data_IF_588099962365
#
_entry.id   IF_588099962365
#
_cell.length_a   1.000
_cell.length_b   1.000
_cell.length_c   1.000
_cell.angle_alpha   90.00
_cell.angle_beta   90.00
_cell.angle_gamma   90.00
#
_symmetry.space_group_name_H-M   'P 1'
#
loop_
_entity.id
_entity.type
_entity.pdbx_description
1 polymer ?
#
# COMPACT_ATOMS: atom_id res chain seq x y z
N UNK A 1 16.76 2.68 6.79
CA UNK A 1 15.18 2.74 6.00
C UNK A 1 14.54 3.71 6.58
N UNK A 2 13.67 5.17 6.41
CA UNK A 2 13.05 5.74 7.30
C UNK A 2 11.45 5.72 6.46
N UNK A 3 10.46 5.15 6.75
CA UNK A 3 9.24 5.92 6.60
C UNK A 3 8.26 6.31 6.96
N UNK A 4 7.96 7.14 6.17
CA UNK A 4 7.16 8.47 6.68
C UNK A 4 5.42 8.59 6.05
N UNK A 5 4.04 8.11 6.86
CA UNK A 5 3.25 8.62 6.10
C UNK A 5 2.67 10.26 6.13
N UNK A 6 2.33 10.24 5.16
CA UNK A 6 2.15 11.76 4.30
C UNK A 6 0.88 12.29 4.26
N UNK A 7 0.21 10.70 3.71
CA UNK A 7 -1.44 11.27 3.44
C UNK A 7 -2.04 10.06 4.21
N UNK A 8 -3.62 10.11 4.50
CA UNK A 8 -4.44 9.29 4.67
C UNK A 8 -5.62 9.23 4.35
N UNK A 9 -7.15 8.70 4.40
CA UNK A 9 -8.12 8.87 4.57
C UNK A 9 -8.53 9.38 5.49
N UNK A 10 -9.34 10.78 4.89
CA UNK A 10 -10.44 11.94 6.05
C UNK A 10 -11.51 11.04 6.50
N UNK A 11 -12.39 11.87 7.01
CA UNK A 11 -13.67 11.62 7.31
C UNK A 11 -14.49 11.80 6.06
N UNK A 12 -14.08 13.03 5.41
CA UNK A 12 -14.38 13.42 3.89
C UNK A 12 -14.21 11.89 2.69
N UNK A 13 -12.94 11.84 2.64
CA UNK A 13 -12.41 10.13 1.53
C UNK A 13 -13.70 9.39 2.19
N UNK A 14 -14.21 8.92 3.61
CA UNK A 14 -14.88 8.12 3.94
C UNK A 14 -16.00 8.10 3.65
N UNK A 15 -16.93 9.44 3.66
CA UNK A 15 -18.06 9.54 3.02
C UNK A 15 -18.20 9.71 1.65
N UNK A 16 -17.22 10.07 0.78
CA UNK A 16 -17.07 9.69 -0.73
C UNK A 16 -16.91 8.54 -0.91
N UNK A 17 -16.21 7.14 -0.63
CA UNK A 17 -16.47 5.75 -0.53
C UNK A 17 -17.63 5.54 -0.01
N UNK A 18 -18.33 5.83 0.76
CA UNK A 18 -20.04 5.70 1.27
C UNK A 18 -20.80 5.84 0.00
N UNK A 19 -20.76 7.25 -0.54
CA UNK A 19 -22.03 7.64 -1.59
C UNK A 19 -21.98 6.65 -2.83
N UNK A 20 -20.55 6.59 -2.96
CA UNK A 20 -20.00 5.56 -4.10
C UNK A 20 -20.68 4.01 -3.84
N UNK A 21 -20.32 3.47 -2.95
CA UNK A 21 -20.82 2.10 -2.00
C UNK A 21 -22.78 2.53 -2.67
N UNK A 22 -23.17 3.39 -2.10
CA UNK A 22 -24.63 3.29 -2.17
C UNK A 22 -25.21 3.60 -3.43
N UNK A 23 -24.73 4.38 -4.21
CA UNK A 23 -25.28 4.40 -5.68
C UNK A 23 -24.66 3.63 -6.65
N UNK A 24 -23.53 2.37 -6.23
CA UNK A 24 -23.91 1.23 -6.97
C UNK A 24 -25.09 0.43 -7.02
N UNK A 25 -26.12 0.97 -5.86
CA UNK A 25 -27.31 -0.14 -5.55
C UNK A 25 -28.49 0.90 -5.39
N UNK A 26 -28.55 2.08 -6.45
CA UNK A 26 -29.35 2.83 -6.26
C UNK A 26 -29.70 3.91 -5.03
N UNK A 27 -28.83 4.17 -4.26
CA UNK A 27 -29.23 4.54 -2.14
C UNK A 27 -28.65 5.61 -2.56
N UNK A 28 -29.40 6.74 -2.09
CA UNK A 28 -28.99 7.88 -1.21
C UNK A 28 -27.73 7.69 -0.22
N UNK A 29 -26.83 9.01 0.43
CA UNK A 29 -26.14 8.97 1.99
C UNK A 29 -27.48 9.69 2.50
N UNK A 30 -27.88 8.76 3.38
CA UNK A 30 -28.36 9.73 4.57
C UNK A 30 -27.28 9.80 5.82
N UNK A 31 -27.87 10.90 6.77
CA UNK A 31 -27.08 11.34 7.74
C UNK A 31 -26.71 10.18 8.67
N UNK A 32 -26.87 9.05 8.54
CA UNK A 32 -25.58 8.08 9.66
C UNK A 32 -24.47 8.16 9.59
N UNK A 33 -24.02 8.04 10.53
CA UNK A 33 -21.99 8.25 10.65
C UNK A 33 -21.55 7.20 10.37
N UNK A 34 -20.73 7.21 9.67
CA UNK A 34 -19.67 5.92 8.80
C UNK A 34 -19.11 5.66 10.17
N UNK A 35 -19.86 3.98 10.97
CA UNK A 35 -18.80 3.31 12.11
C UNK A 35 -18.04 2.85 11.55
N UNK A 36 -17.14 1.88 12.62
CA UNK A 36 -15.97 1.10 12.24
C UNK A 36 -15.90 -0.21 12.31
N UNK A 37 -17.39 -0.55 12.22
CA UNK A 37 -17.96 -1.82 11.89
C UNK A 37 -18.25 -2.14 10.05
N UNK A 38 -18.62 -0.45 9.83
CA UNK A 38 -19.20 -0.38 8.75
C UNK A 38 -17.96 -0.45 7.47
N UNK A 39 -16.48 0.83 8.26
CA UNK A 39 -15.02 0.32 7.63
C UNK A 39 -14.87 -1.00 7.49
N UNK A 40 -14.73 -2.00 8.54
CA UNK A 40 -14.50 -3.04 8.21
C UNK A 40 -14.77 -4.09 7.25
N UNK A 41 -16.16 -4.17 6.97
CA UNK A 41 -16.90 -4.80 6.01
C UNK A 41 -16.95 -4.40 4.69
N UNK A 42 -17.06 -3.11 4.43
CA UNK A 42 -16.42 -2.44 2.81
C UNK A 42 -14.92 -2.95 2.66
N UNK A 43 -14.17 -2.31 3.15
CA UNK A 43 -12.68 -3.36 3.55
C UNK A 43 -12.57 -4.80 3.10
N UNK A 44 -13.51 -5.24 3.99
CA UNK A 44 -12.93 -6.60 3.61
C UNK A 44 -13.99 -7.55 2.98
N UNK A 45 -14.85 -6.84 2.19
CA UNK A 45 -15.29 -7.37 0.84
C UNK A 45 -15.17 -6.66 -0.60
N UNK A 46 -13.41 -5.91 0.21
CA UNK A 46 -13.14 -5.32 -1.12
C UNK A 46 -13.71 -4.77 -2.74
N UNK A 47 -15.15 -4.14 -1.78
CA UNK A 47 -16.01 -3.54 -2.69
C UNK A 47 -14.77 -2.12 -3.48
N UNK A 48 -15.52 -1.99 -4.87
CA UNK A 48 -14.37 -0.87 -5.42
C UNK A 48 -14.47 0.19 -5.38
N UNK A 49 -15.53 0.92 -4.26
CA UNK A 49 -15.31 2.36 -3.85
C UNK A 49 -14.01 2.24 -2.57
N UNK A 50 -13.77 1.44 -2.52
CA UNK A 50 -11.97 1.59 -1.42
C UNK A 50 -11.14 2.15 -2.23
N UNK A 51 -11.24 1.70 -3.34
CA UNK A 51 -10.37 2.18 -4.19
C UNK A 51 -10.28 4.26 -4.36
N UNK A 52 -11.21 4.47 -3.82
CA UNK A 52 -11.16 5.92 -3.33
C UNK A 52 -10.83 6.32 -1.89
N UNK A 53 -10.13 5.17 -1.31
CA UNK A 53 -9.26 5.85 0.04
C UNK A 53 -7.64 5.40 -0.38
N UNK A 54 -6.85 6.68 -0.14
CA UNK A 54 -5.70 7.12 -0.64
C UNK A 54 -5.29 7.00 0.46
N UNK A 55 -3.69 6.53 0.36
CA UNK A 55 -2.52 6.72 1.30
C UNK A 55 -0.96 7.17 0.91
N UNK A 56 -0.78 8.29 1.20
CA UNK A 56 0.59 8.71 0.75
C UNK A 56 1.82 8.16 1.36
N UNK A 57 2.56 7.86 1.21
CA UNK A 57 4.23 7.18 1.84
C UNK A 57 5.24 8.08 1.23
N UNK A 58 6.26 8.60 2.02
CA UNK A 58 7.21 9.19 2.21
C UNK A 58 8.32 8.04 2.41
N UNK A 59 9.48 7.32 1.46
CA UNK A 59 10.16 6.45 1.83
C UNK A 59 11.54 7.05 1.25
N UNK A 60 12.55 6.87 2.47
CA UNK A 60 14.34 6.88 2.01
C UNK A 60 14.43 5.47 2.12
N UNK A 61 14.47 4.89 1.05
CA UNK A 61 14.97 3.29 1.02
C UNK A 61 16.25 3.02 -0.10
N UNK A 62 16.81 2.18 -0.43
CA UNK A 62 17.65 1.54 -1.36
C UNK A 62 16.86 1.91 -2.55
N UNK A 63 17.93 1.73 -3.75
CA UNK A 63 17.15 2.12 -5.09
C UNK A 63 16.55 0.78 -5.93
N UNK A 64 17.53 -0.31 -5.30
CA UNK A 64 17.06 -1.76 -5.92
C UNK A 64 15.61 -2.27 -5.13
N UNK A 65 15.34 -1.88 -3.68
CA UNK A 65 14.23 -2.12 -2.98
C UNK A 65 13.16 -0.96 -3.62
N UNK A 66 13.79 0.00 -4.08
CA UNK A 66 11.70 1.06 -4.61
C UNK A 66 11.94 0.08 -5.86
N UNK A 67 12.82 -0.21 -6.90
CA UNK A 67 12.28 -0.99 -8.21
C UNK A 67 11.40 -2.08 -8.00
N UNK A 68 11.08 -2.58 -6.84
CA UNK A 68 10.32 -3.56 -6.46
C UNK A 68 8.90 -3.25 -5.77
N UNK A 69 8.75 -2.21 -5.39
CA UNK A 69 7.59 -1.17 -5.80
C UNK A 69 6.83 -0.91 -6.74
N UNK A 70 7.59 -0.35 -7.33
CA UNK A 70 7.37 0.17 -8.79
C UNK A 70 6.97 -0.91 -9.89
N UNK A 71 7.09 -1.72 -9.39
CA UNK A 71 6.44 -3.19 -10.18
C UNK A 71 4.73 -2.98 -10.21
N UNK A 72 3.85 -2.60 -8.89
CA UNK A 72 2.92 -2.41 -8.98
C UNK A 72 2.63 -0.60 -9.38
N UNK A 73 1.38 -1.06 -10.35
CA UNK A 73 1.30 0.49 -10.64
C UNK A 73 -0.54 0.16 -11.05
N UNK A 74 -1.17 -0.32 -10.74
CA UNK A 74 -2.70 -0.71 -10.56
C UNK A 74 -3.28 0.30 -9.03
N UNK A 75 -3.62 0.97 -9.23
CA UNK A 75 -3.56 2.20 -7.82
C UNK A 75 -2.85 2.32 -7.29
N UNK A 76 -1.78 2.77 -7.91
CA UNK A 76 -0.24 3.38 -7.52
C UNK A 76 0.16 4.14 -7.86
N UNK A 77 0.79 5.52 -7.82
CA UNK A 77 1.54 6.52 -8.03
C UNK A 77 2.97 6.30 -7.26
N UNK A 78 4.19 6.45 -8.44
CA UNK A 78 5.25 6.62 -7.65
C UNK A 78 5.87 7.50 -8.48
N UNK A 79 6.85 8.30 -7.48
CA UNK A 79 7.25 9.60 -8.05
C UNK A 79 8.65 9.55 -6.98
N UNK A 80 9.65 8.86 -7.87
CA UNK A 80 11.31 8.35 -7.25
C UNK A 80 11.92 9.51 -7.62
N UNK A 81 13.27 9.53 -6.82
CA UNK A 81 14.25 10.77 -6.84
C UNK A 81 14.96 10.17 -7.97
N UNK A 82 15.51 11.19 -9.09
CA UNK A 82 16.00 10.87 -10.22
C UNK A 82 17.49 10.92 -9.92
N UNK A 83 18.14 9.97 -9.85
CA UNK A 83 19.57 9.17 -10.46
C UNK A 83 20.23 10.04 -11.94
N UNK A 84 19.71 11.01 -12.09
CA UNK A 84 20.46 11.55 -13.56
C UNK A 84 21.67 12.20 -13.54
N UNK A 85 22.33 12.13 -13.73
CA UNK A 85 23.51 12.98 -13.65
C UNK A 85 23.75 14.40 -14.03
N UNK A 86 22.71 14.20 -15.71
CA UNK A 86 22.68 16.13 -15.80
C UNK A 86 21.54 16.43 -14.62
N UNK A 87 20.79 16.14 -13.35
CA UNK A 87 19.73 16.31 -12.59
C UNK A 87 20.53 16.64 -11.51
N UNK A 88 21.59 15.42 -10.87
CA UNK A 88 22.19 15.32 -9.41
C UNK A 88 23.49 15.56 -9.26
N UNK A 89 24.40 16.47 -10.57
CA UNK A 89 25.38 15.90 -10.71
C UNK A 89 26.66 15.04 -10.36
N UNK A 90 25.99 14.08 -10.04
CA UNK A 90 26.85 12.71 -9.91
C UNK A 90 26.99 11.90 -10.85
N UNK A 91 27.80 11.08 -10.90
CA UNK A 91 28.09 10.33 -11.94
C UNK A 91 26.97 9.00 -11.78
N UNK A 92 25.92 8.72 -12.04
CA UNK A 92 24.78 7.74 -12.43
C UNK A 92 25.25 6.04 -11.96
N UNK A 93 26.54 6.18 -13.05
CA UNK A 93 27.25 5.11 -13.17
C UNK A 93 28.05 4.10 -12.12
N UNK A 94 28.25 5.15 -11.55
CA UNK A 94 29.29 5.15 -10.08
C UNK A 94 28.24 4.96 -8.76
N UNK A 95 26.92 4.77 -9.21
CA UNK A 95 26.24 5.11 -7.66
C UNK A 95 25.54 3.27 -7.56
N UNK A 96 26.55 3.21 -6.62
CA UNK A 96 25.52 1.54 -6.00
C UNK A 96 24.36 1.03 -6.57
N UNK A 97 23.67 -0.18 -6.71
CA UNK A 97 22.20 -0.41 -6.40
C UNK A 97 21.78 0.10 -5.05
N UNK A 98 22.66 -0.28 -4.28
CA UNK A 98 22.02 0.38 -2.49
C UNK A 98 21.86 1.98 -2.20
N UNK A 99 22.60 2.72 -3.14
CA UNK A 99 22.44 4.01 -2.94
C UNK A 99 20.59 4.21 -2.34
N UNK A 100 20.44 4.74 -1.58
CA UNK A 100 19.65 5.53 -0.78
C UNK A 100 18.47 6.84 -2.14
N UNK A 101 17.39 6.56 -2.26
CA UNK A 101 16.97 7.22 -2.66
C UNK A 101 15.21 7.66 -2.12
N UNK A 102 14.67 8.80 -2.25
CA UNK A 102 13.45 9.19 -2.10
C UNK A 102 12.51 8.94 -2.94
N UNK A 103 11.38 8.48 -2.27
CA UNK A 103 10.60 7.82 -2.96
C UNK A 103 9.22 8.03 -2.37
N UNK A 104 8.28 9.03 -3.45
CA UNK A 104 6.93 8.80 -2.49
C UNK A 104 6.04 8.31 -3.24
N UNK A 105 5.59 7.22 -2.89
CA UNK A 105 4.10 6.56 -3.14
C UNK A 105 3.31 6.62 -2.68
N UNK A 106 1.74 7.28 -3.80
CA UNK A 106 0.56 6.96 -3.37
C UNK A 106 0.20 6.22 -3.64
N UNK A 107 -0.80 5.00 -3.09
CA UNK A 107 -1.65 3.94 -3.20
C UNK A 107 -2.88 4.14 -2.95
N UNK A 108 -4.06 3.40 -3.48
CA UNK A 108 -5.26 3.12 -2.53
C UNK A 108 -5.69 1.99 -1.64
N UNK A 109 -6.51 1.75 -1.23
CA UNK A 109 -6.40 0.72 -0.46
C UNK A 109 -6.97 -0.35 -0.73
N UNK A 110 -7.50 -0.53 -2.17
CA UNK A 110 -7.37 -1.76 -3.06
C UNK A 110 -5.73 -2.62 -3.13
N UNK A 111 -4.93 -1.58 -3.86
CA UNK A 111 -3.88 -1.58 -4.05
C UNK A 111 -3.00 -1.87 -3.04
N UNK A 112 -2.91 -1.37 -2.04
CA UNK A 112 -2.64 -1.67 -0.52
C UNK A 112 -2.37 -3.23 -0.18
N UNK A 113 -3.38 -3.49 0.18
CA UNK A 113 -4.02 -5.00 0.55
C UNK A 113 -3.14 -5.99 -0.28
N UNK A 114 -3.24 -5.87 -2.10
CA UNK A 114 -2.97 -6.30 -2.58
C UNK A 114 -1.41 -6.57 -2.75
N UNK A 115 -0.52 -5.11 -2.67
CA UNK A 115 0.64 -5.01 -2.53
C UNK A 115 1.24 -5.86 -1.29
N UNK A 116 0.64 -5.61 -0.31
CA UNK A 116 0.47 -6.63 1.31
C UNK A 116 1.30 -8.32 1.16
N UNK A 117 0.43 -8.54 0.17
CA UNK A 117 -0.02 -10.02 0.28
C UNK A 117 0.89 -10.46 -0.72
N UNK A 118 1.54 -9.64 -1.67
CA UNK A 118 2.94 -9.63 -2.29
C UNK A 118 4.10 -9.76 -1.66
N UNK A 119 4.65 -8.57 -0.80
CA UNK A 119 5.44 -8.11 -0.14
C UNK A 119 6.10 -8.13 1.32
N UNK A 120 4.70 -8.87 2.08
CA UNK A 120 5.12 -9.52 3.20
C UNK A 120 5.31 -10.71 3.19
N UNK A 121 5.09 -11.64 1.86
CA UNK A 121 5.80 -12.85 1.45
C UNK A 121 7.02 -13.23 2.07
N UNK A 122 7.79 -14.42 2.30
CA UNK A 122 8.80 -14.66 2.93
C UNK A 122 9.44 -14.90 1.31
N UNK A 123 8.58 -15.16 0.16
CA UNK A 123 9.38 -14.94 -1.18
C UNK A 123 9.93 -13.74 -1.60
N UNK A 124 9.16 -12.69 -0.70
CA UNK A 124 10.30 -10.97 -1.31
C UNK A 124 11.72 -11.09 -0.44
N UNK A 125 12.57 -9.81 -0.76
CA UNK A 125 14.01 -9.96 0.05
C UNK A 125 13.25 -9.25 1.45
N UNK A 126 14.31 -9.72 1.90
CA UNK A 126 13.94 -9.02 3.72
C UNK A 126 14.18 -7.61 3.63
N UNK A 127 14.96 -6.79 3.18
CA UNK A 127 14.47 -5.73 2.83
C UNK A 127 13.16 -4.70 2.44
N UNK A 128 12.82 -5.55 1.50
CA UNK A 128 11.36 -5.19 0.57
C UNK A 128 10.49 -5.43 1.95
N UNK A 129 9.92 -6.81 2.38
CA UNK A 129 9.27 -7.15 3.94
C UNK A 129 9.77 -6.13 4.48
N UNK A 130 10.69 -5.78 5.18
CA UNK A 130 11.12 -4.10 6.25
C UNK A 130 10.12 -3.70 6.02
N UNK A 131 10.41 -3.17 4.68
CA UNK A 131 9.70 -1.69 3.83
C UNK A 131 8.25 -1.63 4.01
N UNK A 132 7.63 -2.82 3.54
CA UNK A 132 6.38 -3.05 3.49
C UNK A 132 5.62 -3.58 5.00
N UNK A 133 6.08 -3.79 6.08
CA UNK A 133 5.89 -3.84 7.50
C UNK A 133 5.57 -2.84 8.08
N UNK A 134 6.60 -1.41 7.43
CA UNK A 134 6.82 -0.61 8.22
C UNK A 134 5.33 0.45 7.50
N UNK A 135 5.31 -0.01 6.39
CA UNK A 135 4.08 0.58 5.45
C UNK A 135 2.82 0.70 6.04
N UNK A 136 2.75 -0.98 6.56
CA UNK A 136 1.45 -1.48 6.88
C UNK A 136 1.16 -0.75 8.35
N UNK A 137 2.28 -1.03 9.32
CA UNK A 137 2.12 -0.52 10.74
C UNK A 137 1.30 1.26 10.52
N UNK A 138 1.97 1.77 9.53
CA UNK A 138 1.99 2.84 9.76
C UNK A 138 -0.08 3.33 9.20
N UNK A 139 -0.30 2.29 8.45
CA UNK A 139 -1.39 2.37 7.78
C UNK A 139 -2.68 2.01 8.76
N UNK A 140 -2.12 0.85 9.39
CA UNK A 140 -2.95 0.37 10.69
C UNK A 140 -3.30 1.86 11.47
N UNK A 141 -2.15 2.05 12.15
CA UNK A 141 -2.33 3.28 12.85
C UNK A 141 -3.31 4.60 12.77
N UNK A 142 -3.47 4.68 11.79
CA UNK A 142 -4.55 5.54 10.67
C UNK A 142 -5.75 4.79 10.58
N UNK A 143 -5.80 3.35 10.29
CA UNK A 143 -7.44 2.90 9.22
C UNK A 143 -7.05 1.36 10.22
N UNK A 144 -7.16 1.29 11.62
CA UNK A 144 -7.39 -0.22 12.56
C UNK A 144 -8.14 -1.07 11.48
N UNK A 145 -9.12 -0.73 10.98
CA UNK A 145 -10.16 -2.19 9.92
C UNK A 145 -8.81 -2.39 8.90
N UNK A 146 -7.81 -2.03 8.53
CA UNK A 146 -6.73 -2.67 7.78
C UNK A 146 -5.77 -3.69 8.17
N UNK A 147 -6.06 -3.61 9.76
CA UNK A 147 -5.17 -4.96 10.12
C UNK A 147 -5.43 -6.68 9.63
N UNK A 148 -6.84 -6.90 10.22
CA UNK A 148 -6.55 -7.98 9.07
C UNK A 148 -6.87 -8.61 7.58
N UNK A 149 -6.18 -7.23 6.62
CA UNK A 149 -6.31 -7.37 5.50
C UNK A 149 -4.84 -6.86 4.89
N UNK A 150 -3.87 -6.32 5.58
CA UNK A 150 -2.59 -6.24 5.47
C UNK A 150 -2.03 -7.52 5.86
N UNK A 151 -1.60 -8.60 5.43
CA UNK A 151 -1.43 -9.48 5.79
C UNK A 151 -0.45 -10.70 4.28
N UNK A 152 0.14 -11.66 4.48
CA UNK A 152 0.81 -12.08 3.58
C UNK A 152 0.03 -12.89 2.94
N UNK A 153 -0.49 -13.46 1.54
CA UNK A 153 -1.09 -13.72 1.01
C UNK A 153 -1.48 -15.19 1.51
N UNK A 154 -0.91 -16.25 1.83
CA UNK A 154 -1.46 -17.24 3.04
C UNK A 154 -1.96 -17.24 3.75
N UNK A 155 -1.76 -16.18 4.63
CA UNK A 155 -2.41 -15.84 5.60
C UNK A 155 -4.28 -15.29 5.22
N UNK A 156 -3.93 -14.52 4.45
CA UNK A 156 -5.53 -14.17 3.69
C UNK A 156 -6.06 -15.43 3.36
N UNK A 157 -5.44 -16.28 2.86
CA UNK A 157 -6.22 -17.20 2.26
C UNK A 157 -6.31 -18.28 2.98
N UNK A 158 -6.53 -17.89 4.04
CA UNK A 158 -6.50 -19.67 5.67
C UNK A 158 -5.01 -20.21 5.20
N UNK A 159 -3.90 -19.86 5.07
CA UNK A 159 -2.62 -21.05 5.57
C UNK A 159 -2.53 -21.45 3.69
N UNK A 160 -3.39 -21.59 2.97
CA UNK A 160 -2.61 -21.59 1.47
C UNK A 160 -1.90 -21.04 0.84
N UNK A 161 -0.63 -21.36 0.62
CA UNK A 161 0.48 -20.69 -0.47
C UNK A 161 -0.12 -20.79 -1.55
N UNK A 162 0.32 -19.54 -2.63
CA UNK A 162 -0.18 -19.40 -3.44
C UNK A 162 1.22 -19.13 -4.82
N UNK A 163 2.48 -19.33 -3.87
CA UNK A 163 3.55 -19.08 -4.83
C UNK A 163 4.20 -20.24 -5.34
N UNK A 164 4.55 -20.43 -6.31
CA UNK A 164 5.20 -21.64 -7.48
C UNK A 164 5.94 -22.37 -6.19
N UNK A 165 7.22 -21.98 -5.59
CA UNK A 165 7.77 -22.58 -4.82
C UNK A 165 7.22 -21.82 -3.11
N UNK A 166 6.69 -22.87 -2.58
CA UNK A 166 6.55 -23.00 -1.22
C UNK A 166 7.29 -22.67 -0.10
N UNK A 167 7.41 -21.28 0.87
CA UNK A 167 8.23 -21.02 1.90
C UNK A 167 8.06 -22.15 3.24
N UNK A 168 7.35 -23.28 3.43
CA UNK A 168 6.87 -24.07 4.09
C UNK A 168 7.60 -25.44 3.81
N UNK A 169 8.92 -25.22 3.59
CA UNK A 169 9.67 -26.79 3.27
C UNK A 169 10.45 -26.61 4.58
#
# INVERSE_FOLDING_TARGET
MKITLIKYPTDADWQYCKTCTLNTVGKKLGNSPITSEWKSKILASEHSPIRELWFGFKMEIPYWVSVHFTRHHEGVNHFVQTQRTDRTGVNRDELPQGATVSHIMSINAQALINMSHKRLCKQASDETRQVMKQICKLAIEVCPELEKLLVPNCNYRNGKCSEFFTCRS
#
